data_IF_587553013396
#
_entry.id   IF_587553013396
#
_cell.length_a   1.000
_cell.length_b   1.000
_cell.length_c   1.000
_cell.angle_alpha   90.00
_cell.angle_beta   90.00
_cell.angle_gamma   90.00
#
_symmetry.space_group_name_H-M   'P 1'
#
loop_
_entity.id
_entity.type
_entity.pdbx_description
1 polymer ?
#
# COMPACT_ATOMS: atom_id res chain seq x y z
N UNK A 1 -6.54 13.73 -0.92
CA UNK A 1 -6.45 12.44 0.31
C UNK A 1 -7.62 11.60 -0.14
N UNK A 2 -6.62 10.25 -0.75
CA UNK A 2 -7.80 8.83 -0.57
C UNK A 2 -8.66 8.89 0.52
N UNK A 3 -10.03 8.29 0.59
CA UNK A 3 -10.82 8.24 1.49
C UNK A 3 -10.11 7.05 2.25
N UNK A 4 -9.81 6.72 3.67
CA UNK A 4 -9.40 5.32 3.65
C UNK A 4 -10.21 4.29 3.40
N UNK A 5 -11.44 4.20 3.20
CA UNK A 5 -12.44 3.55 2.27
C UNK A 5 -11.36 2.98 0.58
N UNK A 6 -10.63 3.65 0.24
CA UNK A 6 -10.57 3.39 -1.02
C UNK A 6 -8.90 2.65 -0.60
N UNK A 7 -8.13 2.67 0.51
CA UNK A 7 -6.76 1.92 0.83
C UNK A 7 -7.38 1.17 1.63
N UNK A 8 -8.19 0.93 2.36
CA UNK A 8 -8.47 -0.60 2.67
C UNK A 8 -9.35 -1.65 1.47
N UNK A 9 -10.09 -1.28 0.22
CA UNK A 9 -10.02 -1.70 -0.41
C UNK A 9 -9.28 -2.24 -1.49
N UNK A 10 -7.84 -1.35 -1.87
CA UNK A 10 -6.78 -1.55 -2.46
C UNK A 10 -5.79 -2.69 -1.40
N UNK A 11 -6.10 -2.61 0.31
CA UNK A 11 -5.42 -3.45 0.88
C UNK A 11 -6.21 -4.73 0.76
N UNK A 12 -7.14 -4.94 0.62
CA UNK A 12 -7.77 -6.42 0.67
C UNK A 12 -7.89 -6.73 -0.94
N UNK A 13 -7.74 -6.23 -1.99
CA UNK A 13 -7.81 -6.51 -3.14
C UNK A 13 -6.24 -7.34 -3.22
N UNK A 14 -5.22 -6.75 -2.54
CA UNK A 14 -3.60 -6.69 -3.15
C UNK A 14 -3.62 -8.22 -2.25
N UNK A 15 -3.93 -8.56 -0.96
CA UNK A 15 -3.70 -9.78 0.24
C UNK A 15 -3.51 -11.35 -0.69
N UNK A 16 -5.18 -11.17 -1.59
CA UNK A 16 -4.77 -12.49 -2.18
C UNK A 16 -3.28 -12.86 -2.85
N UNK A 17 -3.02 -11.91 -3.87
CA UNK A 17 -1.66 -11.98 -4.09
C UNK A 17 -0.09 -11.39 -3.79
N UNK A 18 -0.29 -10.90 -2.48
CA UNK A 18 0.85 -11.27 -1.85
C UNK A 18 2.22 -11.85 -2.06
N UNK A 19 1.85 -13.42 -1.92
CA UNK A 19 2.33 -14.36 -2.30
C UNK A 19 3.35 -14.44 -4.05
N UNK A 20 2.37 -14.52 -4.81
CA UNK A 20 2.52 -14.14 -5.78
C UNK A 20 3.94 -13.15 -6.09
N UNK A 21 3.94 -11.85 -5.55
CA UNK A 21 4.39 -10.86 -6.11
C UNK A 21 5.61 -10.48 -5.32
N UNK A 22 5.60 -11.06 -3.68
CA UNK A 22 6.71 -10.53 -2.81
C UNK A 22 7.31 -11.88 -2.51
N UNK A 23 6.75 -13.28 -3.14
CA UNK A 23 7.76 -14.74 -2.69
C UNK A 23 7.54 -15.15 -1.03
N UNK A 24 8.75 -14.92 -0.63
CA UNK A 24 9.53 -15.13 1.05
C UNK A 24 8.90 -14.05 1.55
N UNK A 25 9.12 -13.17 1.01
CA UNK A 25 8.66 -11.44 1.73
C UNK A 25 6.99 -11.76 2.18
N UNK A 26 6.10 -11.95 1.43
CA UNK A 26 5.07 -12.13 1.33
C UNK A 26 4.20 -12.04 2.68
N UNK A 27 4.48 -13.26 3.80
CA UNK A 27 3.96 -13.23 4.91
C UNK A 27 4.53 -12.48 5.98
N UNK A 28 5.85 -11.49 6.02
CA UNK A 28 5.74 -10.42 6.98
C UNK A 28 5.43 -9.40 6.29
N UNK A 29 5.23 -8.95 5.18
CA UNK A 29 4.09 -7.80 4.39
C UNK A 29 2.43 -8.31 4.67
N UNK A 30 1.80 -9.45 4.55
CA UNK A 30 0.91 -9.87 4.67
C UNK A 30 0.46 -8.95 6.45
N UNK A 31 1.37 -9.85 7.40
CA UNK A 31 1.40 -9.62 8.55
C UNK A 31 1.27 -7.97 8.95
N UNK A 32 2.40 -7.15 8.19
CA UNK A 32 2.56 -5.67 8.39
C UNK A 32 1.15 -4.91 7.91
N UNK A 33 0.27 -5.30 6.90
CA UNK A 33 -0.83 -4.74 6.33
C UNK A 33 -1.47 -4.82 6.94
N UNK A 34 -2.33 -6.37 7.46
CA UNK A 34 -3.12 -6.45 8.51
C UNK A 34 -3.25 -5.43 9.50
N UNK A 35 -1.79 -5.16 10.42
CA UNK A 35 -1.70 -4.54 11.40
C UNK A 35 -2.55 -3.24 10.94
N UNK A 36 -1.80 -2.55 9.89
CA UNK A 36 -2.42 -1.47 9.05
C UNK A 36 -3.71 -1.49 8.96
N UNK A 37 -4.28 -2.25 7.99
CA UNK A 37 -5.77 -2.64 8.34
C UNK A 37 -6.92 -2.58 9.39
N UNK A 38 -6.15 -3.30 10.62
CA UNK A 38 -7.00 -2.85 11.86
C UNK A 38 -6.81 -1.86 12.42
N UNK A 39 -5.62 -1.07 12.48
CA UNK A 39 -5.55 0.47 12.74
C UNK A 39 -6.37 1.61 12.17
N UNK A 40 -6.37 1.60 10.67
CA UNK A 40 -7.30 2.06 10.18
C UNK A 40 -8.96 1.75 10.00
N UNK A 41 -9.15 0.44 10.36
CA UNK A 41 -10.85 -0.06 10.90
C UNK A 41 -10.96 0.73 12.16
N UNK A 42 -9.72 0.83 13.63
CA UNK A 42 -10.00 1.77 14.46
C UNK A 42 -10.35 3.12 14.21
N UNK A 43 -10.22 3.40 13.33
CA UNK A 43 -10.24 4.87 13.14
C UNK A 43 -8.97 5.60 13.38
N UNK A 44 -7.78 5.06 13.22
CA UNK A 44 -6.57 5.76 13.28
C UNK A 44 -6.03 6.31 11.76
N UNK A 45 -6.31 7.95 12.38
CA UNK A 45 -5.51 8.69 10.82
C UNK A 45 -4.18 8.24 10.38
N UNK A 46 -3.99 9.15 9.11
CA UNK A 46 -2.75 9.08 8.35
C UNK A 46 -2.39 7.61 8.78
N UNK A 47 -2.93 6.37 8.31
CA UNK A 47 -2.32 4.80 7.68
C UNK A 47 -2.21 4.97 6.77
N UNK A 48 -3.27 5.83 5.12
CA UNK A 48 -2.97 5.48 4.20
C UNK A 48 -1.09 6.22 3.62
N UNK A 49 -0.75 6.58 4.33
CA UNK A 49 0.60 6.89 4.59
C UNK A 49 1.72 5.79 4.92
N UNK A 50 1.71 5.26 5.75
CA UNK A 50 2.34 3.84 6.17
C UNK A 50 1.90 2.57 5.39
N UNK A 51 0.48 2.49 4.47
CA UNK A 51 0.35 1.19 3.58
C UNK A 51 1.24 1.57 2.34
N UNK A 52 1.06 3.15 2.32
CA UNK A 52 2.41 3.96 1.05
C UNK A 52 3.81 3.58 1.42
N UNK A 53 4.04 3.70 2.22
CA UNK A 53 5.65 3.06 2.73
C UNK A 53 5.86 1.57 2.94
N UNK A 54 5.02 1.00 3.17
CA UNK A 54 4.96 -0.98 3.42
C UNK A 54 5.50 -1.11 1.45
N UNK A 55 4.55 -0.47 0.55
CA UNK A 55 4.79 -0.99 -0.39
C UNK A 55 5.93 -0.07 -1.40
N UNK A 56 6.58 1.11 -0.57
CA UNK A 56 6.82 2.39 -1.35
C UNK A 56 8.73 2.00 -1.04
N UNK A 57 9.17 0.77 -0.37
CA UNK A 57 10.56 1.23 -0.16
C UNK A 57 11.06 0.23 -0.90
N UNK A 58 12.12 1.26 -2.11
CA UNK A 58 12.66 1.59 -3.07
C UNK A 58 14.09 0.45 -2.91
N UNK A 59 13.78 -0.38 -1.93
CA UNK A 59 15.27 -1.45 -1.83
C UNK A 59 14.71 -3.08 -1.99
N UNK A 60 13.45 -3.27 -2.02
CA UNK A 60 12.90 -4.53 -2.36
C UNK A 60 12.41 -4.83 -3.92
N UNK A 61 12.93 -5.96 -4.02
CA UNK A 61 12.35 -6.91 -5.13
C UNK A 61 11.74 -6.11 -6.80
N UNK A 62 12.55 -6.71 -7.64
CA UNK A 62 11.45 -5.92 -8.84
C UNK A 62 10.07 -5.85 -9.29
N UNK A 63 9.67 -6.96 -8.42
CA UNK A 63 8.41 -6.78 -8.56
C UNK A 63 7.51 -5.44 -7.56
N UNK A 64 8.38 -5.21 -6.43
CA UNK A 64 8.13 -4.35 -5.33
C UNK A 64 8.55 -3.24 -5.87
N UNK A 65 9.48 -2.92 -6.90
CA UNK A 65 10.34 -1.67 -7.83
C UNK A 65 8.71 -1.36 -8.46
N UNK A 66 8.00 -2.57 -9.49
CA UNK A 66 7.07 -2.22 -10.60
C UNK A 66 5.80 -1.51 -9.83
N UNK A 67 5.57 -2.15 -8.48
CA UNK A 67 4.57 -2.25 -7.65
C UNK A 67 4.29 -0.25 -7.13
N UNK A 68 5.74 -0.05 -6.60
CA UNK A 68 6.36 1.18 -6.44
C UNK A 68 5.93 2.15 -7.42
N UNK A 69 6.40 1.89 -8.58
CA UNK A 69 5.91 2.81 -10.06
C UNK A 69 4.92 2.79 -10.23
N UNK A 70 4.20 2.12 -10.47
CA UNK A 70 2.68 1.96 -10.70
C UNK A 70 1.80 3.25 -9.65
N UNK A 71 2.36 3.01 -8.40
CA UNK A 71 1.42 3.58 -7.29
C UNK A 71 1.94 5.08 -7.21
N UNK A 72 3.50 5.01 -7.39
CA UNK A 72 4.14 6.33 -7.41
C UNK A 72 3.76 7.50 -8.56
N UNK A 73 3.28 7.02 -10.02
CA UNK A 73 2.83 7.38 -10.88
C UNK A 73 1.66 7.97 -10.64
N UNK A 74 0.55 6.93 -9.40
CA UNK A 74 -0.31 7.59 -9.67
C UNK A 74 -0.65 8.70 -8.47
N UNK A 75 0.54 8.36 -7.43
CA UNK A 75 0.50 9.26 -6.32
C UNK A 75 1.52 11.15 -7.22
N UNK A 76 2.01 11.31 -8.32
CA UNK A 76 2.47 12.21 -8.69
C UNK A 76 1.27 12.48 -9.73
N UNK A 77 0.17 11.82 -9.92
CA UNK A 77 -0.88 12.43 -10.75
C UNK A 77 -1.60 13.05 -9.92
N UNK A 78 -1.90 12.73 -8.93
CA UNK A 78 -2.67 13.22 -7.86
C UNK A 78 -2.26 14.60 -7.00
N UNK A 79 -0.93 14.76 -6.92
CA UNK A 79 -0.20 15.97 -6.63
C UNK A 79 -0.41 16.80 -7.59
N UNK A 80 -0.60 16.64 -8.98
CA UNK A 80 -0.45 17.20 -10.78
C UNK A 80 -2.02 17.75 -10.62
N UNK A 81 -3.21 16.93 -9.99
CA UNK A 81 -4.42 17.24 -10.30
C UNK A 81 -5.00 18.14 -8.94
N UNK A 82 -4.22 18.27 -7.91
CA UNK A 82 -4.48 19.10 -7.04
C UNK A 82 -5.53 18.42 -5.86
N UNK A 83 -5.20 17.57 -5.76
CA UNK A 83 -7.34 16.31 -4.83
C UNK A 83 -6.32 15.94 -3.80
N UNK A 84 -5.25 16.36 -3.40
CA UNK A 84 -4.29 16.17 -1.86
C UNK A 84 -3.60 17.33 -2.02
#
# INVERSE_FOLDING_TARGET
MYKIEDVLDASYAILPHLTELLGSQAKEVEQQLNDLIGRAEAGEEDIDIEIYDLFGAEECDPARKWMHNIIKDKKIFLEKANII
#
